data_IF_181929441208
#
_entry.id   IF_181929441208
#
_cell.length_a   1.000
_cell.length_b   1.000
_cell.length_c   1.000
_cell.angle_alpha   90.00
_cell.angle_beta   90.00
_cell.angle_gamma   90.00
#
_symmetry.space_group_name_H-M   'P 1'
#
loop_
_entity.id
_entity.type
_entity.pdbx_description
1 polymer ?
#
# COMPACT_ATOMS: atom_id res chain seq x y z
N UNK A 1 4.84 -32.32 9.87
CA UNK A 1 6.02 -32.56 10.19
C UNK A 1 7.31 -32.49 8.98
N UNK A 2 7.16 -30.72 8.88
CA UNK A 2 8.24 -30.23 8.52
C UNK A 2 8.93 -29.73 8.87
N UNK A 3 11.03 -29.69 8.92
CA UNK A 3 11.73 -29.42 9.70
C UNK A 3 12.15 -28.07 9.43
N UNK A 4 12.10 -27.38 10.86
CA UNK A 4 12.03 -25.83 10.60
C UNK A 4 13.65 -25.64 10.58
N UNK A 5 14.07 -24.69 9.55
CA UNK A 5 15.52 -24.03 10.12
C UNK A 5 15.43 -22.54 10.06
N UNK A 6 15.74 -21.91 11.04
CA UNK A 6 15.91 -20.56 11.31
C UNK A 6 16.93 -20.24 11.49
N UNK A 7 17.31 -18.95 10.50
CA UNK A 7 18.70 -18.56 10.68
C UNK A 7 17.98 -17.15 10.78
N UNK A 8 18.83 -16.65 12.24
CA UNK A 8 19.14 -15.19 12.51
C UNK A 8 20.01 -14.41 13.47
N UNK A 9 20.12 -12.92 13.08
CA UNK A 9 20.90 -13.06 13.75
C UNK A 9 21.71 -12.64 15.15
N UNK A 10 19.76 -12.39 15.57
CA UNK A 10 19.88 -12.59 17.14
C UNK A 10 19.42 -13.43 17.53
N UNK A 11 21.03 -14.54 18.42
CA UNK A 11 20.60 -16.00 18.86
C UNK A 11 19.49 -15.60 19.82
N UNK A 12 18.60 -14.68 20.97
CA UNK A 12 17.35 -14.93 21.48
C UNK A 12 16.19 -14.62 20.66
N UNK A 13 16.00 -14.61 19.18
CA UNK A 13 14.92 -14.74 18.70
C UNK A 13 15.22 -16.15 18.02
N UNK A 14 15.99 -17.08 18.00
CA UNK A 14 15.48 -18.32 17.73
C UNK A 14 14.76 -18.97 18.93
N UNK A 15 13.67 -19.97 18.07
CA UNK A 15 13.04 -20.65 18.82
C UNK A 15 11.88 -19.89 19.81
N UNK A 16 12.27 -18.49 19.33
CA UNK A 16 10.74 -17.98 20.22
C UNK A 16 9.47 -18.09 19.65
N UNK A 17 9.28 -18.53 18.50
CA UNK A 17 7.56 -18.58 18.13
C UNK A 17 7.57 -19.84 17.72
N UNK A 18 8.23 -20.73 17.57
CA UNK A 18 8.02 -21.99 16.99
C UNK A 18 9.49 -23.41 17.56
N UNK A 19 8.86 -24.54 17.23
CA UNK A 19 9.98 -25.28 17.52
C UNK A 19 10.97 -25.56 16.45
N UNK A 20 12.67 -25.41 16.76
CA UNK A 20 13.74 -25.16 15.50
C UNK A 20 14.30 -26.39 15.59
N UNK A 21 14.14 -27.40 14.13
CA UNK A 21 15.19 -28.67 14.25
C UNK A 21 16.67 -28.01 13.98
N UNK A 22 16.76 -26.94 13.34
CA UNK A 22 18.26 -26.34 13.31
C UNK A 22 18.44 -24.89 13.24
N UNK A 23 19.27 -23.90 13.78
CA UNK A 23 19.83 -23.16 14.71
C UNK A 23 21.10 -22.46 13.55
N UNK A 24 20.47 -21.18 12.68
CA UNK A 24 21.83 -20.67 12.06
C UNK A 24 21.82 -19.12 12.35
N UNK A 25 23.22 -18.44 13.96
CA UNK A 25 23.05 -17.52 14.19
C UNK A 25 24.08 -16.84 12.89
N UNK A 26 23.53 -16.05 12.35
CA UNK A 26 24.09 -15.17 11.10
C UNK A 26 22.83 -13.99 10.42
N UNK A 27 23.71 -13.69 9.73
CA UNK A 27 23.21 -12.91 8.72
C UNK A 27 22.33 -13.55 7.47
N UNK A 28 21.01 -13.43 7.10
CA UNK A 28 20.55 -14.00 6.20
C UNK A 28 20.90 -14.21 4.79
N UNK A 29 21.84 -12.83 4.20
CA UNK A 29 22.66 -13.06 3.05
C UNK A 29 23.51 -13.56 2.65
N UNK A 30 24.44 -13.53 3.84
CA UNK A 30 26.16 -14.80 3.71
C UNK A 30 25.02 -15.42 4.25
N UNK A 31 25.08 -16.16 5.27
CA UNK A 31 24.49 -17.50 5.15
C UNK A 31 23.78 -18.50 3.64
N UNK A 32 23.12 -17.27 2.92
CA UNK A 32 22.25 -17.79 1.88
C UNK A 32 23.46 -18.11 0.70
N UNK A 33 24.35 -17.25 0.72
CA UNK A 33 25.86 -17.17 -0.15
C UNK A 33 26.55 -18.92 0.25
N UNK A 34 26.63 -18.51 1.95
CA UNK A 34 27.53 -19.85 1.62
C UNK A 34 26.54 -21.12 1.81
N UNK A 35 25.30 -21.57 1.53
CA UNK A 35 24.48 -22.14 1.65
C UNK A 35 24.37 -23.15 -0.30
N UNK A 36 24.30 -21.53 -0.92
CA UNK A 36 23.47 -21.90 -2.23
C UNK A 36 24.53 -22.64 -2.97
N UNK A 37 25.75 -22.86 -3.65
CA UNK A 37 26.76 -23.85 -3.76
C UNK A 37 26.68 -25.37 -3.31
N UNK A 38 26.18 -25.95 -1.83
CA UNK A 38 26.48 -26.91 -1.43
C UNK A 38 24.56 -27.75 -1.77
N UNK A 39 23.57 -27.00 -2.32
CA UNK A 39 22.70 -27.20 -2.72
C UNK A 39 22.79 -27.76 -4.53
N UNK A 40 22.01 -28.77 -4.56
CA UNK A 40 21.53 -28.83 -5.70
C UNK A 40 20.95 -28.53 -5.99
N UNK A 41 20.53 -28.75 -7.46
CA UNK A 41 19.29 -27.93 -8.05
C UNK A 41 18.48 -28.72 -8.54
N UNK A 42 16.96 -28.11 -7.83
CA UNK A 42 15.96 -29.04 -8.03
C UNK A 42 15.11 -29.30 -9.32
N UNK A 43 15.08 -30.35 -9.71
CA UNK A 43 14.86 -31.11 -10.99
C UNK A 43 13.15 -31.18 -11.20
N UNK A 44 12.67 -31.16 -9.92
CA UNK A 44 11.08 -31.70 -9.74
C UNK A 44 10.47 -30.73 -9.34
N UNK A 45 9.27 -29.82 -9.68
CA UNK A 45 8.62 -29.01 -9.74
C UNK A 45 7.24 -28.89 -9.96
N UNK A 46 7.03 -30.27 -9.09
CA UNK A 46 5.07 -30.19 -9.22
C UNK A 46 4.71 -29.65 -8.09
N UNK A 47 5.48 -29.36 -6.87
CA UNK A 47 5.43 -27.94 -6.24
C UNK A 47 5.16 -26.68 -6.32
N UNK A 48 6.21 -26.66 -7.18
CA UNK A 48 6.86 -24.88 -7.70
C UNK A 48 5.31 -24.81 -8.62
N UNK A 49 4.94 -25.36 -9.71
CA UNK A 49 3.58 -25.21 -10.51
C UNK A 49 3.02 -25.34 -9.83
N UNK A 50 2.50 -26.42 -8.74
CA UNK A 50 1.30 -25.78 -8.35
C UNK A 50 1.24 -25.11 -7.45
N UNK A 51 2.00 -24.18 -6.91
CA UNK A 51 2.15 -22.59 -6.27
C UNK A 51 1.68 -21.61 -7.21
N UNK A 52 2.32 -21.56 -8.06
CA UNK A 52 2.51 -20.86 -9.33
C UNK A 52 0.78 -20.77 -10.19
N UNK A 53 0.37 -22.34 -10.70
CA UNK A 53 -0.90 -21.84 -10.30
C UNK A 53 -2.21 -21.33 -9.10
N UNK A 54 -1.73 -22.07 -8.29
CA UNK A 54 -2.17 -21.19 -7.20
C UNK A 54 -2.97 -19.78 -7.07
N UNK A 55 -1.25 -19.23 -7.49
CA UNK A 55 -0.97 -17.73 -7.45
C UNK A 55 -1.96 -17.22 -8.69
N UNK A 56 -1.40 -17.48 -9.62
CA UNK A 56 -2.49 -17.18 -11.42
C UNK A 56 -3.86 -16.93 -10.84
N UNK A 57 -4.65 -18.07 -10.55
CA UNK A 57 -5.74 -18.07 -9.97
C UNK A 57 -6.68 -16.72 -9.12
N UNK A 58 -5.73 -17.09 -7.92
CA UNK A 58 -5.79 -16.16 -6.94
C UNK A 58 -5.64 -14.54 -7.81
N UNK A 59 -4.62 -14.16 -8.29
CA UNK A 59 -4.01 -13.14 -9.03
C UNK A 59 -5.38 -12.51 -9.85
N UNK A 60 -6.59 -13.86 -10.45
CA UNK A 60 -7.26 -13.59 -11.48
C UNK A 60 -8.02 -13.23 -10.95
N UNK A 61 -8.85 -13.59 -9.79
CA UNK A 61 -9.71 -13.37 -8.80
C UNK A 61 -9.70 -12.20 -8.40
N UNK A 62 -8.30 -11.34 -8.02
CA UNK A 62 -8.10 -10.09 -7.49
C UNK A 62 -8.52 -9.17 -8.50
N UNK A 63 -7.71 -9.11 -9.93
CA UNK A 63 -8.06 -8.36 -11.12
C UNK A 63 -9.21 -8.60 -11.82
N UNK A 64 -9.95 -9.42 -11.55
CA UNK A 64 -11.68 -9.56 -11.67
C UNK A 64 -12.46 -8.40 -10.66
N UNK A 65 -12.09 -8.21 -9.53
CA UNK A 65 -12.58 -6.96 -8.59
C UNK A 65 -12.15 -5.52 -8.87
N UNK A 66 -11.00 -5.87 -9.92
CA UNK A 66 -9.81 -4.13 -10.41
C UNK A 66 -10.50 -3.62 -11.61
N UNK A 67 -12.04 -3.56 -11.36
CA UNK A 67 -12.83 -3.22 -12.57
C UNK A 67 -13.57 -1.86 -12.72
N UNK A 68 -13.34 -1.36 -13.48
CA UNK A 68 -14.18 0.81 -13.70
C UNK A 68 -15.95 -0.26 -13.14
N UNK A 69 -16.21 0.84 -12.51
CA UNK A 69 -17.92 0.95 -12.48
C UNK A 69 -18.25 2.25 -12.43
N UNK A 70 -19.39 2.07 -12.87
CA UNK A 70 -20.21 3.57 -13.54
C UNK A 70 -21.04 3.96 -11.96
N UNK A 71 -21.26 2.84 -11.02
CA UNK A 71 -21.81 3.12 -9.74
C UNK A 71 -21.27 3.89 -8.63
N UNK A 72 -19.26 3.39 -8.57
CA UNK A 72 -18.79 3.85 -7.39
C UNK A 72 -17.67 3.58 -7.84
N UNK A 73 -16.36 4.67 -7.69
CA UNK A 73 -15.03 3.86 -7.58
C UNK A 73 -14.54 2.76 -6.95
N UNK A 74 -14.05 1.59 -7.85
CA UNK A 74 -14.03 0.36 -6.79
C UNK A 74 -12.14 1.19 -6.33
N UNK A 75 -12.01 0.92 -4.93
CA UNK A 75 -10.68 1.21 -4.38
C UNK A 75 -9.51 0.03 -5.08
N UNK A 76 -9.96 -0.75 -5.36
CA UNK A 76 -8.86 -1.84 -6.22
C UNK A 76 -8.46 -1.73 -7.33
N UNK A 77 -9.08 -0.78 -8.10
CA UNK A 77 -9.32 0.23 -9.70
C UNK A 77 -8.32 1.18 -9.16
N UNK A 78 -8.27 2.20 -8.14
CA UNK A 78 -7.62 2.91 -7.89
C UNK A 78 -6.18 2.74 -8.20
N UNK A 79 -6.01 1.70 -6.94
CA UNK A 79 -4.82 1.02 -6.39
C UNK A 79 -3.96 0.29 -7.34
N UNK A 80 -4.78 -0.62 -8.89
CA UNK A 80 -4.07 -0.78 -10.00
C UNK A 80 -3.78 -0.14 -11.01
N UNK A 81 -4.74 0.86 -11.33
CA UNK A 81 -3.85 2.55 -11.78
C UNK A 81 -2.77 3.15 -11.00
N UNK A 82 -2.61 3.27 -10.10
CA UNK A 82 -1.65 3.92 -9.10
C UNK A 82 -0.61 3.11 -9.81
N UNK A 83 -0.42 1.30 -9.47
CA UNK A 83 0.74 0.73 -9.96
C UNK A 83 1.30 0.86 -11.33
N UNK A 84 0.13 0.88 -12.20
CA UNK A 84 0.59 1.12 -13.69
C UNK A 84 1.26 2.66 -14.09
N UNK A 85 0.57 3.67 -13.64
CA UNK A 85 1.13 4.83 -13.86
C UNK A 85 2.71 5.44 -13.47
N UNK A 86 2.46 4.63 -11.97
CA UNK A 86 4.19 4.88 -10.98
C UNK A 86 5.40 4.38 -12.17
N UNK A 87 6.39 5.15 -11.63
CA UNK A 87 7.65 4.62 -12.16
C UNK A 87 8.28 3.25 -12.03
N UNK A 88 8.93 3.04 -12.50
CA UNK A 88 9.72 1.48 -11.97
C UNK A 88 10.23 1.62 -10.63
N UNK A 89 10.79 2.44 -10.24
CA UNK A 89 11.18 2.63 -9.13
C UNK A 89 10.91 3.34 -8.32
N UNK A 90 9.42 3.31 -8.59
CA UNK A 90 8.58 4.23 -7.09
C UNK A 90 8.92 4.08 -5.91
N UNK A 91 8.62 5.01 -5.18
CA UNK A 91 8.55 4.58 -3.71
C UNK A 91 6.94 5.07 -3.60
N UNK A 92 6.00 3.89 -2.96
CA UNK A 92 5.24 4.17 -2.16
C UNK A 92 5.33 4.24 -0.74
N UNK A 93 4.20 5.12 -0.25
CA UNK A 93 3.54 4.94 1.54
C UNK A 93 2.32 4.57 1.69
N UNK A 94 1.93 4.31 2.89
CA UNK A 94 0.69 3.77 3.01
C UNK A 94 -0.29 4.13 4.21
N UNK A 95 -0.57 4.61 4.25
CA UNK A 95 -1.55 4.22 5.99
C UNK A 95 -2.11 2.84 6.00
N UNK A 96 -2.23 2.74 7.33
CA UNK A 96 -2.47 1.95 7.95
C UNK A 96 -3.87 1.69 8.18
N UNK A 97 -4.46 1.35 7.45
CA UNK A 97 -6.36 1.18 7.41
C UNK A 97 -6.24 0.32 5.69
N UNK A 98 -7.48 0.75 4.99
CA UNK A 98 -7.85 0.11 3.94
C UNK A 98 -6.76 0.43 3.04
N UNK A 99 -6.18 1.08 2.68
CA UNK A 99 -5.51 1.71 1.57
C UNK A 99 -3.76 0.32 2.30
N UNK A 100 -3.95 0.04 3.07
CA UNK A 100 -2.26 -1.10 3.25
C UNK A 100 -2.84 -2.17 2.54
N UNK A 101 -4.36 -2.75 2.37
CA UNK A 101 -4.95 -3.96 1.54
C UNK A 101 -5.20 -4.14 -0.03
N UNK A 102 -5.54 -2.49 -0.17
CA UNK A 102 -5.03 -1.85 -1.63
C UNK A 102 -3.80 -2.12 -2.38
N UNK A 103 -2.90 -1.45 -1.39
CA UNK A 103 -1.52 -1.40 -1.80
C UNK A 103 -0.51 -3.03 -1.60
N UNK A 104 -0.88 -3.57 -0.86
CA UNK A 104 -0.31 -5.24 -0.78
C UNK A 104 -0.52 -5.61 -1.95
N UNK A 105 -2.36 -5.73 -2.43
CA UNK A 105 -2.75 -6.57 -3.83
C UNK A 105 -1.97 -5.99 -4.97
N UNK A 106 -2.47 -4.45 -4.85
CA UNK A 106 -2.35 -4.36 -6.34
C UNK A 106 -1.50 -3.43 -6.77
N UNK A 107 -0.37 -3.46 -5.76
CA UNK A 107 1.15 -2.55 -6.54
C UNK A 107 1.77 -3.67 -6.66
N UNK A 108 2.37 -3.81 -7.99
CA UNK A 108 3.16 -4.91 -8.54
C UNK A 108 4.61 -4.41 -8.74
N UNK A 109 5.07 -5.20 -7.19
CA UNK A 109 6.89 -4.81 -6.98
C UNK A 109 7.34 -5.34 -7.85
N UNK A 110 8.57 -5.28 -7.96
CA UNK A 110 9.69 -5.50 -9.06
C UNK A 110 11.31 -5.56 -8.70
N UNK A 111 11.26 -5.65 -7.22
CA UNK A 111 12.38 -5.41 -6.62
C UNK A 111 13.16 -3.94 -6.52
N UNK A 112 13.02 -3.09 -7.89
CA UNK A 112 13.45 -1.54 -7.50
C UNK A 112 12.39 -0.46 -6.75
N UNK A 113 11.11 -0.68 -6.76
CA UNK A 113 9.62 0.05 -5.85
C UNK A 113 10.08 -0.42 -4.76
N UNK A 114 9.58 0.75 -3.87
CA UNK A 114 9.87 0.33 -2.21
C UNK A 114 8.30 0.43 -1.20
N UNK A 115 7.73 -0.13 -0.98
CA UNK A 115 6.77 0.02 0.30
C UNK A 115 6.77 0.42 1.36
N UNK A 116 6.78 1.32 2.04
CA UNK A 116 6.99 2.13 3.63
C UNK A 116 5.40 2.34 3.61
N UNK A 117 5.38 1.62 5.01
CA UNK A 117 4.24 1.96 6.02
C UNK A 117 4.92 1.46 7.40
N UNK A 118 3.48 1.43 8.50
CA UNK A 118 3.72 1.32 9.23
C UNK A 118 3.14 -0.29 10.02
N UNK A 119 3.70 -0.98 9.14
CA UNK A 119 3.10 -2.13 9.24
C UNK A 119 3.07 -3.09 10.18
N UNK A 120 4.50 -2.90 11.39
CA UNK A 120 4.69 -3.57 13.15
C UNK A 120 3.64 -2.85 13.68
N UNK A 121 3.42 -1.73 13.78
CA UNK A 121 2.60 -0.92 14.81
C UNK A 121 1.51 -0.25 14.72
N UNK A 122 1.47 -0.60 13.33
CA UNK A 122 -0.30 -0.19 13.16
C UNK A 122 -0.90 1.20 12.74
N UNK A 123 0.01 2.09 12.50
CA UNK A 123 -0.40 3.40 12.56
C UNK A 123 -1.18 3.67 11.22
N UNK A 124 -2.26 4.38 11.59
CA UNK A 124 -2.81 5.21 10.68
C UNK A 124 -1.89 7.08 10.32
N UNK A 125 -2.36 7.90 9.26
CA UNK A 125 -1.63 9.46 9.31
C UNK A 125 -0.45 8.97 8.51
N UNK A 126 0.61 7.91 8.62
CA UNK A 126 2.11 7.53 8.45
C UNK A 126 2.56 7.93 7.17
N UNK A 127 1.83 7.97 6.19
CA UNK A 127 1.46 7.43 4.67
C UNK A 127 2.24 8.95 4.28
N UNK A 128 1.65 10.28 4.67
CA UNK A 128 2.49 11.38 4.61
C UNK A 128 3.61 11.85 4.55
N UNK A 129 3.75 12.00 6.21
CA UNK A 129 5.25 12.52 6.67
C UNK A 129 6.14 11.18 6.51
N UNK A 130 6.38 9.97 5.82
CA UNK A 130 6.75 9.08 5.33
C UNK A 130 7.30 9.47 4.05
N UNK A 131 6.52 10.14 3.08
CA UNK A 131 6.48 10.41 1.82
C UNK A 131 7.26 11.69 1.56
N UNK A 132 7.30 12.58 3.17
CA UNK A 132 8.08 13.92 3.12
C UNK A 132 9.26 13.49 3.22
N UNK A 133 9.87 12.60 4.37
CA UNK A 133 11.16 11.35 4.65
C UNK A 133 11.59 11.14 3.47
N UNK A 134 10.66 10.29 2.47
CA UNK A 134 11.66 9.49 1.28
C UNK A 134 11.47 10.99 0.03
N UNK A 135 10.49 11.49 -0.55
CA UNK A 135 11.09 12.18 -1.26
C UNK A 135 12.49 13.42 -0.70
N UNK A 136 12.76 14.16 0.63
CA UNK A 136 13.55 14.40 1.20
C UNK A 136 14.86 13.60 0.91
N UNK A 137 15.18 12.54 1.08
CA UNK A 137 16.30 11.55 1.08
C UNK A 137 16.49 10.85 -0.28
N UNK A 138 15.15 10.93 -1.39
CA UNK A 138 15.56 10.54 -2.98
C UNK A 138 14.79 11.56 -3.71
N UNK A 139 15.39 12.55 -3.75
CA UNK A 139 14.82 13.45 -4.48
C UNK A 139 14.27 12.93 -5.88
N UNK A 140 15.09 12.30 -6.45
CA UNK A 140 15.37 12.15 -8.27
C UNK A 140 14.33 10.76 -8.08
N UNK A 141 13.86 10.33 -6.77
CA UNK A 141 12.94 8.82 -7.47
C UNK A 141 11.31 9.59 -7.49
N UNK A 142 10.47 9.15 -7.56
CA UNK A 142 9.31 9.54 -7.67
C UNK A 142 8.64 8.64 -6.26
N UNK A 143 7.71 9.55 -5.67
CA UNK A 143 7.37 9.36 -4.06
C UNK A 143 5.99 9.55 -4.07
N UNK A 144 4.69 8.26 -4.12
CA UNK A 144 3.44 8.29 -4.20
C UNK A 144 3.09 7.84 -2.62
N UNK A 145 2.02 8.89 -2.26
CA UNK A 145 1.55 8.53 -0.47
C UNK A 145 0.07 8.43 -1.18
N UNK A 146 -0.01 7.06 -0.74
CA UNK A 146 -1.62 5.96 -0.66
C UNK A 146 -2.11 6.73 0.82
N UNK A 147 -3.24 7.83 1.13
CA UNK A 147 -3.18 7.92 2.22
C UNK A 147 -5.04 7.38 2.66
N UNK A 148 -5.41 7.39 3.34
CA UNK A 148 -7.07 7.31 3.77
C UNK A 148 -7.41 8.33 4.08
N UNK A 149 -8.69 9.05 4.01
CA UNK A 149 -9.40 10.50 4.05
C UNK A 149 -9.16 10.52 5.91
N UNK A 150 -9.30 9.78 6.38
CA UNK A 150 -8.97 9.73 7.81
C UNK A 150 -7.32 9.80 8.32
N UNK A 151 -6.91 9.16 7.93
CA UNK A 151 -5.17 8.92 8.20
C UNK A 151 -4.64 10.65 7.25
N UNK A 152 -5.09 10.90 6.61
CA UNK A 152 -4.67 12.21 5.65
C UNK A 152 -5.10 13.57 6.94
N UNK A 153 -6.20 13.44 6.87
CA UNK A 153 -6.66 14.59 8.03
C UNK A 153 -6.12 14.23 9.19
N UNK A 154 -5.90 13.34 10.06
CA UNK A 154 -5.17 13.12 11.20
C UNK A 154 -3.57 14.24 11.28
N UNK A 155 -3.11 14.01 10.45
CA UNK A 155 -1.67 14.78 10.11
C UNK A 155 -1.41 15.37 8.83
N UNK A 156 -2.92 16.32 8.70
CA UNK A 156 -2.87 17.59 7.44
C UNK A 156 -2.03 18.26 7.70
N UNK A 157 -1.32 18.88 8.43
CA UNK A 157 -0.35 19.92 8.74
C UNK A 157 0.57 19.83 8.54
N UNK A 158 0.97 18.43 8.54
CA UNK A 158 2.77 17.79 7.59
C UNK A 158 2.33 17.94 6.02
N UNK A 159 1.10 17.93 5.26
CA UNK A 159 1.35 18.24 4.09
C UNK A 159 1.30 19.75 3.99
N UNK A 160 1.46 20.40 4.67
CA UNK A 160 1.93 22.52 4.10
C UNK A 160 3.67 22.42 4.58
N UNK A 161 4.19 21.14 5.04
CA UNK A 161 5.67 21.05 4.64
C UNK A 161 6.28 20.54 3.39
N UNK A 162 4.81 19.58 2.98
CA UNK A 162 5.71 19.26 1.17
C UNK A 162 5.02 20.24 0.59
N UNK A 163 4.40 21.19 0.41
CA UNK A 163 4.00 22.43 0.37
C UNK A 163 5.23 23.23 -0.12
N UNK A 164 5.49 23.56 1.81
CA UNK A 164 6.60 24.50 1.67
C UNK A 164 7.73 24.25 0.66
N UNK A 165 8.24 23.06 1.15
CA UNK A 165 9.32 22.89 0.15
C UNK A 165 9.24 22.44 -1.19
N UNK A 166 8.28 22.25 -1.27
CA UNK A 166 8.02 22.52 -2.82
C UNK A 166 8.14 20.64 -3.27
N UNK A 167 7.81 19.54 -2.28
CA UNK A 167 8.37 18.66 -2.69
C UNK A 167 7.44 17.91 -3.50
N UNK A 168 8.01 16.90 -4.80
CA UNK A 168 7.26 16.76 -5.60
C UNK A 168 6.47 15.45 -5.67
N UNK A 169 5.81 15.05 -4.43
CA UNK A 169 5.37 13.80 -4.06
C UNK A 169 3.60 13.77 -4.13
N UNK A 170 3.05 12.89 -5.14
CA UNK A 170 2.08 12.39 -5.48
C UNK A 170 1.40 11.94 -4.76
N UNK A 171 0.19 12.66 -3.82
CA UNK A 171 -0.73 12.54 -2.68
C UNK A 171 -1.67 11.90 -3.53
N UNK A 172 -2.19 10.72 -2.84
CA UNK A 172 -3.45 10.47 -3.61
C UNK A 172 -4.33 9.69 -1.91
N UNK A 173 -5.39 10.34 -2.20
CA UNK A 173 -6.58 10.33 -1.24
C UNK A 173 -7.42 8.90 -1.63
N UNK A 174 -7.69 7.99 -0.54
CA UNK A 174 -8.62 7.32 -0.86
C UNK A 174 -9.97 7.85 0.02
N UNK A 175 -10.57 8.33 -0.33
CA UNK A 175 -11.91 9.20 0.26
C UNK A 175 -13.31 8.44 0.32
N UNK A 176 -13.24 7.44 1.52
CA UNK A 176 -14.70 6.89 1.33
C UNK A 176 -15.55 6.84 2.22
N UNK A 177 -15.16 8.27 3.24
CA UNK A 177 -15.75 8.85 4.58
C UNK A 177 -15.91 7.73 5.74
N UNK A 178 -15.29 7.40 5.61
CA UNK A 178 -15.64 6.08 6.99
C UNK A 178 -14.00 5.52 7.50
N UNK A 179 -13.75 5.28 8.99
CA UNK A 179 -12.64 4.95 9.45
C UNK A 179 -13.05 2.99 8.86
N UNK A 180 -12.22 3.03 7.78
CA UNK A 180 -13.22 1.32 7.02
C UNK A 180 -12.79 0.02 8.20
N UNK A 181 -11.21 0.10 8.12
CA UNK A 181 -10.84 -0.90 9.22
C UNK A 181 -12.01 -0.79 10.63
N UNK A 182 -12.14 -0.05 11.25
CA UNK A 182 -12.83 -0.34 12.36
C UNK A 182 -14.10 -0.50 12.19
N UNK A 183 -14.86 0.07 11.28
CA UNK A 183 -16.17 -0.54 11.37
C UNK A 183 -16.26 -1.24 10.63
N UNK A 184 -15.60 -2.47 10.04
CA UNK A 184 -14.97 -3.34 9.82
C UNK A 184 -15.12 -4.11 10.83
N UNK A 185 -13.84 -3.64 11.71
CA UNK A 185 -13.66 -4.85 12.72
C UNK A 185 -15.16 -5.05 13.66
N UNK A 186 -15.49 -3.69 13.98
CA UNK A 186 -17.05 -3.20 14.63
C UNK A 186 -17.96 -4.53 14.10
N UNK A 187 -18.16 -4.81 12.79
CA UNK A 187 -19.18 -5.75 12.12
C UNK A 187 -18.59 -6.89 12.38
N UNK A 188 -17.38 -7.10 12.21
CA UNK A 188 -17.11 -9.07 12.40
C UNK A 188 -17.12 -8.98 13.58
N UNK A 189 -16.85 -8.25 14.62
CA UNK A 189 -17.08 -8.39 16.59
C UNK A 189 -19.05 -8.90 16.74
N UNK A 190 -19.41 -8.39 15.01
CA UNK A 190 -21.34 -8.33 16.02
C UNK A 190 -21.42 -7.01 16.38
N UNK A 191 -20.80 -6.10 16.09
CA UNK A 191 -21.46 -4.41 17.16
C UNK A 191 -22.06 -3.69 15.91
N UNK A 192 -22.94 -3.05 16.33
CA UNK A 192 -23.06 -1.63 15.56
C UNK A 192 -21.85 -0.99 15.09
N UNK A 193 -21.88 -0.42 14.10
CA UNK A 193 -21.05 1.19 13.80
C UNK A 193 -21.27 2.14 13.64
N UNK A 194 -20.41 2.61 15.17
CA UNK A 194 -20.98 3.77 15.71
C UNK A 194 -19.36 4.93 15.76
N UNK A 195 -19.48 6.18 15.34
CA UNK A 195 -18.17 7.51 15.49
C UNK A 195 -17.70 6.32 14.55
N UNK A 196 -17.90 5.59 13.62
CA UNK A 196 -16.76 5.82 12.24
C UNK A 196 -16.98 6.76 11.01
N UNK A 197 -17.77 7.01 10.82
CA UNK A 197 -18.41 8.47 9.84
C UNK A 197 -17.52 9.63 9.85
N UNK A 198 -17.21 9.78 9.13
CA UNK A 198 -16.34 10.78 8.39
C UNK A 198 -16.85 12.01 7.78
N UNK A 199 -16.52 13.37 7.69
CA UNK A 199 -17.53 14.35 7.03
C UNK A 199 -16.80 14.36 5.63
N UNK A 200 -17.73 14.18 4.41
CA UNK A 200 -17.15 14.04 3.09
C UNK A 200 -16.39 15.73 2.70
N UNK A 201 -14.87 15.28 3.07
CA UNK A 201 -14.13 16.50 3.16
C UNK A 201 -13.40 16.55 1.30
N UNK A 202 -13.45 17.47 0.83
CA UNK A 202 -12.56 17.98 -0.31
C UNK A 202 -11.48 18.26 -0.31
N UNK A 203 -10.37 16.94 -0.15
CA UNK A 203 -8.99 17.55 0.24
C UNK A 203 -8.62 18.35 -1.21
N UNK A 204 -8.98 18.23 -2.14
CA UNK A 204 -8.97 18.67 -3.80
C UNK A 204 -9.01 20.40 -3.47
N UNK A 205 -9.61 21.00 -2.99
CA UNK A 205 -9.78 22.13 -2.29
C UNK A 205 -9.10 23.00 -1.42
N UNK A 206 -8.56 21.61 -0.41
CA UNK A 206 -7.67 22.11 0.51
C UNK A 206 -6.70 22.35 0.00
N UNK A 207 -5.86 21.33 -0.86
CA UNK A 207 -4.81 21.37 -1.81
C UNK A 207 -4.84 22.31 -2.60
N UNK A 208 -5.66 22.92 -3.59
CA UNK A 208 -5.59 24.42 -3.97
C UNK A 208 -6.04 25.78 -3.17
N UNK A 209 -6.34 25.86 -1.87
CA UNK A 209 -6.61 26.91 -1.05
C UNK A 209 -4.70 27.06 -0.61
N UNK A 210 -4.08 25.87 -0.18
CA UNK A 210 -2.36 25.60 -0.18
C UNK A 210 -1.91 26.51 -1.11
N UNK A 211 -2.34 26.24 -2.73
CA UNK A 211 -1.41 26.74 -3.63
C UNK A 211 -0.91 25.79 -4.65
N UNK A 212 -1.20 24.60 -4.43
CA UNK A 212 -0.65 23.36 -5.84
C UNK A 212 -2.09 22.94 -5.93
N UNK A 213 -1.57 21.80 -7.32
CA UNK A 213 -2.76 21.38 -7.76
C UNK A 213 -3.35 20.20 -6.68
N UNK A 214 -5.17 20.41 -6.82
CA UNK A 214 -6.03 19.52 -6.14
C UNK A 214 -6.92 18.90 -7.16
N UNK A 215 -6.72 17.78 -7.47
CA UNK A 215 -7.80 16.85 -8.57
C UNK A 215 -9.08 16.34 -7.80
N UNK A 216 -10.00 16.16 -7.97
CA UNK A 216 -11.21 15.37 -7.11
C UNK A 216 -11.80 14.73 -8.40
N UNK A 217 -12.02 13.53 -7.99
CA UNK A 217 -12.29 12.40 -9.01
C UNK A 217 -13.48 11.58 -8.90
N UNK A 218 -14.46 11.49 -9.21
CA UNK A 218 -15.73 11.09 -8.51
C UNK A 218 -16.33 9.89 -9.49
N UNK A 219 -15.65 9.75 -10.88
CA UNK A 219 -16.00 8.55 -11.63
C UNK A 219 -14.85 7.80 -11.45
N UNK A 220 -14.99 6.58 -12.13
CA UNK A 220 -14.36 5.93 -12.34
C UNK A 220 -13.64 5.70 -13.63
N UNK A 221 -14.10 6.44 -14.70
CA UNK A 221 -13.65 6.86 -16.35
C UNK A 221 -12.72 7.99 -16.75
N UNK A 222 -12.74 8.82 -15.22
CA UNK A 222 -11.82 10.17 -14.25
C UNK A 222 -10.34 9.47 -14.37
N UNK A 223 -10.22 8.34 -13.66
CA UNK A 223 -9.40 7.78 -12.81
C UNK A 223 -7.37 8.09 -14.04
N UNK A 224 -7.80 7.76 -14.95
CA UNK A 224 -6.76 7.37 -15.89
C UNK A 224 -5.69 8.46 -16.47
N UNK A 225 -6.94 9.68 -16.66
CA UNK A 225 -6.65 11.26 -16.93
C UNK A 225 -6.36 11.90 -15.31
N UNK A 226 -7.10 11.05 -14.55
CA UNK A 226 -6.69 12.41 -13.29
C UNK A 226 -4.85 12.04 -12.63
N UNK A 227 -4.71 10.75 -13.15
CA UNK A 227 -3.59 9.70 -12.75
C UNK A 227 -2.49 10.87 -13.85
N UNK A 228 -2.91 10.26 -15.13
CA UNK A 228 -1.41 10.59 -16.09
C UNK A 228 -1.49 12.32 -15.78
N UNK A 229 -2.66 13.05 -15.55
CA UNK A 229 -2.20 14.89 -15.31
C UNK A 229 -1.22 14.50 -13.61
N UNK A 230 -1.92 13.92 -12.78
CA UNK A 230 -1.07 14.31 -11.72
C UNK A 230 0.65 13.42 -11.97
N UNK A 231 0.71 12.47 -12.33
CA UNK A 231 2.46 11.59 -12.31
C UNK A 231 3.41 12.96 -13.69
N UNK A 232 2.58 13.56 -14.17
CA UNK A 232 2.99 14.55 -15.05
C UNK A 232 3.37 15.64 -14.59
N UNK A 233 2.71 16.04 -13.56
CA UNK A 233 3.21 17.69 -13.17
C UNK A 233 4.39 17.67 -12.10
N UNK A 234 5.32 18.22 -12.63
CA UNK A 234 6.64 18.93 -11.61
C UNK A 234 6.30 19.24 -10.51
N UNK A 235 6.04 18.44 -9.32
CA UNK A 235 6.35 19.27 -7.99
C UNK A 235 4.88 18.60 -7.52
N UNK A 236 4.40 18.76 -5.90
CA UNK A 236 3.10 18.55 -5.46
C UNK A 236 2.03 18.46 -5.60
N UNK A 237 1.55 17.52 -5.66
CA UNK A 237 -0.12 17.12 -6.41
C UNK A 237 -0.88 16.18 -5.57
N UNK A 238 -2.19 16.31 -4.97
CA UNK A 238 -3.29 15.61 -4.07
C UNK A 238 -4.38 15.67 -5.01
N UNK A 239 -4.18 14.43 -5.57
CA UNK A 239 -5.46 13.87 -6.32
C UNK A 239 -6.86 13.09 -5.20
N UNK A 240 -7.59 13.63 -4.84
CA UNK A 240 -8.96 13.45 -3.82
C UNK A 240 -9.75 12.51 -4.79
N UNK A 241 -9.79 10.86 -4.56
CA UNK A 241 -10.72 9.83 -5.07
C UNK A 241 -11.62 9.53 -4.02
N UNK A 242 -12.80 9.86 -4.52
CA UNK A 242 -14.26 9.26 -3.81
C UNK A 242 -14.05 8.25 -4.41
N UNK A 243 -13.71 7.02 -3.50
CA UNK A 243 -14.33 5.75 -3.43
C UNK A 243 -15.42 5.07 -2.59
N UNK A 244 -15.55 3.56 -3.45
CA UNK A 244 -17.02 2.89 -2.69
C UNK A 244 -16.92 3.02 -0.93
N UNK A 245 -17.77 3.42 -0.24
CA UNK A 245 -17.58 3.38 1.21
C UNK A 245 -17.43 1.81 2.36
N UNK A 246 -18.09 0.87 1.25
CA UNK A 246 -18.67 -0.10 1.41
C UNK A 246 -17.26 -1.49 1.14
N UNK A 247 -16.77 -0.53 0.86
CA UNK A 247 -15.88 -2.21 -0.34
C UNK A 247 -15.29 -2.63 1.02
N UNK A 248 -14.95 -3.94 1.04
CA UNK A 248 -14.86 -5.12 2.28
C UNK A 248 -13.02 -5.55 1.79
N UNK A 249 -12.40 -5.13 2.47
CA UNK A 249 -10.61 -6.05 2.46
C UNK A 249 -11.29 -7.41 2.47
N UNK A 250 -12.06 -8.30 2.13
CA UNK A 250 -11.91 -9.65 2.23
C UNK A 250 -11.03 -10.40 1.30
N UNK A 251 -10.19 -11.08 2.18
CA UNK A 251 -9.05 -12.24 1.82
C UNK A 251 -10.11 -13.14 0.55
N UNK A 252 -9.14 -13.22 -0.44
CA UNK A 252 -9.88 -14.52 -1.64
C UNK A 252 -10.19 -15.45 -0.96
N UNK A 253 -11.05 -16.01 -1.18
CA UNK A 253 -11.93 -17.62 -1.00
C UNK A 253 -11.18 -18.66 -1.64
#
# INVERSE_FOLDING_TARGET
>A
DAKIIQIDINPASIGAHSKVDMALVGDIKSTLRALLPLVEEKTERKFLDKALEDYRDARKGLDDLAKPSEKAIHPQYLAQQISHFAADDAIFTCDVGTPTVWAARYLKMNGKRRLLGSFNHGSMANAMPQALGAQATEPERQVVAMCGDGGFSMLMGDFLSVVQMKLPVKIIVFNNSVLGFVAMEMKAGGYLTDGTELHDTNFARIAEACGITGIRVEKASEIDEALQRAFSIDGPVLVDVVVAKEELAIPPQ
#
